data_IF_876800245130
#
_entry.id   IF_876800245130
#
_cell.length_a   1.000
_cell.length_b   1.000
_cell.length_c   1.000
_cell.angle_alpha   90.00
_cell.angle_beta   90.00
_cell.angle_gamma   90.00
#
_symmetry.space_group_name_H-M   'P 1'
#
loop_
_entity.id
_entity.type
_entity.pdbx_description
1 polymer ?
#
# COMPACT_ATOMS: atom_id res chain seq x y z
N UNK A 1 4.79 -16.05 -37.47
CA UNK A 1 3.39 -15.69 -36.62
C UNK A 1 2.82 -15.57 -37.59
N UNK A 2 1.42 -16.49 -38.34
CA UNK A 2 0.30 -16.50 -39.36
C UNK A 2 0.24 -14.67 -39.27
N UNK A 3 -0.92 -14.39 -40.54
CA UNK A 3 -1.34 -12.97 -40.67
C UNK A 3 -2.37 -12.83 -39.22
N UNK A 4 -2.92 -14.04 -39.41
CA UNK A 4 -4.04 -14.48 -38.56
C UNK A 4 -3.79 -14.07 -37.12
N UNK A 5 -2.57 -14.27 -36.45
CA UNK A 5 -2.39 -14.62 -35.11
C UNK A 5 -1.96 -12.71 -34.84
N UNK A 6 -1.19 -12.39 -35.92
CA UNK A 6 -0.82 -10.88 -35.73
C UNK A 6 -2.03 -9.55 -35.26
N UNK A 7 -2.91 -10.01 -36.07
CA UNK A 7 -4.20 -9.50 -36.47
C UNK A 7 -5.10 -9.99 -34.93
N UNK A 8 -4.88 -11.07 -34.19
CA UNK A 8 -5.54 -11.32 -33.07
C UNK A 8 -5.01 -10.63 -31.55
N UNK A 9 -3.65 -11.14 -31.90
CA UNK A 9 -2.45 -9.96 -30.90
C UNK A 9 -3.14 -8.38 -31.33
N UNK A 10 -2.80 -7.62 -32.29
CA UNK A 10 -3.51 -6.36 -32.37
C UNK A 10 -4.89 -5.80 -32.20
N UNK A 11 -5.63 -7.15 -31.86
CA UNK A 11 -7.16 -6.74 -31.51
C UNK A 11 -6.81 -6.89 -29.97
N UNK A 12 -6.42 -7.59 -29.49
CA UNK A 12 -5.89 -8.08 -27.79
C UNK A 12 -5.13 -6.85 -27.40
N UNK A 13 -4.36 -6.40 -27.78
CA UNK A 13 -3.77 -5.42 -27.53
C UNK A 13 -4.22 -3.76 -27.59
N UNK A 14 -4.80 -3.77 -28.72
CA UNK A 14 -5.33 -2.21 -29.31
C UNK A 14 -6.59 -2.07 -27.76
N UNK A 15 -7.38 -3.30 -27.64
CA UNK A 15 -8.57 -3.10 -26.68
C UNK A 15 -8.58 -3.36 -25.36
N UNK A 16 -7.00 -4.31 -24.69
CA UNK A 16 -6.30 -4.19 -23.32
C UNK A 16 -6.24 -2.83 -23.20
N UNK A 17 -5.37 -2.13 -24.23
CA UNK A 17 -4.58 -0.53 -24.18
C UNK A 17 -5.62 0.74 -23.99
N UNK A 18 -6.80 0.31 -24.87
CA UNK A 18 -7.59 1.47 -24.45
C UNK A 18 -8.74 1.41 -23.73
N UNK A 19 -9.16 0.66 -23.13
CA UNK A 19 -10.03 0.04 -21.95
C UNK A 19 -9.04 0.62 -21.06
N UNK A 20 -8.04 0.21 -20.34
CA UNK A 20 -7.45 0.50 -19.14
C UNK A 20 -6.63 2.13 -19.53
N UNK A 21 -6.41 2.52 -20.23
CA UNK A 21 -5.96 3.97 -20.74
C UNK A 21 -6.53 5.20 -19.84
N UNK A 22 -7.45 5.24 -19.96
CA UNK A 22 -8.44 6.40 -19.13
C UNK A 22 -8.11 6.48 -17.66
N UNK A 23 -7.91 4.64 -17.33
CA UNK A 23 -7.57 5.12 -15.32
C UNK A 23 -6.39 4.52 -14.92
N UNK A 24 -5.26 4.33 -16.15
CA UNK A 24 -3.68 4.48 -16.28
C UNK A 24 -3.34 6.11 -16.01
N UNK A 25 -4.41 6.82 -16.78
CA UNK A 25 -3.89 8.48 -16.81
C UNK A 25 -4.73 8.80 -15.60
N UNK A 26 -5.58 8.60 -15.07
CA UNK A 26 -5.91 9.02 -13.41
C UNK A 26 -4.97 8.51 -12.65
N UNK A 27 -4.66 7.44 -12.38
CA UNK A 27 -3.31 6.42 -11.55
C UNK A 27 -2.05 7.45 -11.63
N UNK A 28 -1.66 7.60 -12.85
CA UNK A 28 -0.45 8.37 -13.14
C UNK A 28 -0.62 10.03 -12.45
N UNK A 29 -1.81 10.87 -12.88
CA UNK A 29 -2.15 11.81 -12.63
C UNK A 29 -2.30 12.55 -11.00
N UNK A 30 -2.81 11.60 -10.05
CA UNK A 30 -3.46 11.23 -9.02
C UNK A 30 -2.09 10.59 -8.15
N UNK A 31 -1.09 9.53 -8.96
CA UNK A 31 -0.31 9.13 -7.84
C UNK A 31 1.58 9.63 -8.01
N UNK A 32 1.80 10.42 -9.12
CA UNK A 32 2.93 11.74 -8.82
C UNK A 32 2.86 12.39 -7.78
N UNK A 33 1.59 13.28 -7.72
CA UNK A 33 2.03 13.80 -5.93
C UNK A 33 2.21 13.08 -5.17
N UNK A 34 0.94 11.77 -4.78
CA UNK A 34 1.58 10.80 -3.65
C UNK A 34 2.48 10.40 -3.36
N UNK A 35 3.80 10.41 -4.36
CA UNK A 35 5.03 9.80 -4.15
C UNK A 35 5.88 10.86 -3.73
N UNK A 36 4.97 12.20 -3.14
CA UNK A 36 6.37 13.49 -2.58
C UNK A 36 5.15 13.08 -1.58
N UNK A 37 4.66 12.95 -0.89
CA UNK A 37 3.37 13.38 0.16
C UNK A 37 4.48 14.06 1.59
N UNK A 38 5.29 13.67 2.02
CA UNK A 38 5.93 14.18 3.02
C UNK A 38 6.96 15.14 3.00
N UNK A 39 6.94 15.43 1.60
CA UNK A 39 7.57 16.50 1.11
C UNK A 39 6.23 17.67 0.93
N UNK A 40 5.40 17.29 0.64
CA UNK A 40 4.12 18.23 0.12
C UNK A 40 3.79 18.57 1.70
N UNK A 41 3.42 17.87 2.43
CA UNK A 41 3.14 18.03 3.62
C UNK A 41 3.97 18.87 4.67
N UNK A 42 5.54 17.89 4.59
CA UNK A 42 6.08 19.31 5.01
C UNK A 42 6.57 20.50 4.87
N UNK A 43 5.86 20.99 3.11
CA UNK A 43 5.95 22.59 3.09
C UNK A 43 4.91 22.88 3.01
N UNK A 44 3.32 22.40 3.49
CA UNK A 44 2.13 22.99 4.05
C UNK A 44 1.80 22.88 5.68
N UNK A 45 2.74 21.91 6.12
CA UNK A 45 2.31 21.43 7.85
C UNK A 45 3.58 21.90 8.49
N UNK A 46 3.68 22.83 9.27
CA UNK A 46 5.25 23.70 9.65
C UNK A 46 5.54 22.11 11.26
N UNK A 47 4.20 21.64 11.24
CA UNK A 47 4.03 20.76 12.73
C UNK A 47 5.36 19.60 12.48
N UNK A 48 4.92 18.87 11.59
CA UNK A 48 5.55 17.08 11.11
C UNK A 48 6.88 17.43 11.22
N UNK A 49 7.70 18.49 10.53
CA UNK A 49 9.11 18.42 10.18
C UNK A 49 9.98 18.44 11.48
N UNK A 50 9.39 18.99 12.65
CA UNK A 50 10.44 18.65 14.40
C UNK A 50 9.89 17.40 14.70
N UNK A 51 8.80 16.81 14.30
CA UNK A 51 8.92 15.71 15.08
C UNK A 51 9.10 13.76 13.71
N UNK A 52 10.08 15.08 13.03
CA UNK A 52 11.00 13.52 12.30
C UNK A 52 12.64 13.31 12.82
N UNK A 53 12.59 14.53 14.09
CA UNK A 53 14.39 14.03 14.37
C UNK A 53 14.64 12.84 15.19
N UNK A 54 15.21 11.94 15.22
CA UNK A 54 15.55 11.18 16.40
C UNK A 54 16.18 9.95 15.59
N UNK A 55 16.34 8.66 16.33
CA UNK A 55 16.72 7.47 15.28
C UNK A 55 15.33 6.90 15.03
N UNK A 56 15.31 5.60 14.05
CA UNK A 56 14.01 4.89 13.77
C UNK A 56 13.69 4.44 14.65
N UNK A 57 12.21 4.41 14.35
CA UNK A 57 11.23 4.06 15.47
C UNK A 57 11.34 3.12 15.68
N UNK A 58 12.01 2.11 15.12
CA UNK A 58 12.38 0.33 15.52
C UNK A 58 13.13 0.18 16.15
N UNK A 59 14.03 1.35 16.67
CA UNK A 59 15.98 1.10 17.27
C UNK A 59 14.84 1.46 18.91
N UNK A 60 13.48 1.80 19.19
CA UNK A 60 13.19 1.82 20.71
C UNK A 60 13.12 3.17 20.82
N UNK A 61 12.72 3.65 22.10
CA UNK A 61 12.48 4.79 22.69
C UNK A 61 11.38 4.96 23.84
N UNK A 62 10.56 6.38 24.01
CA UNK A 62 9.50 6.00 25.07
C UNK A 62 8.56 4.65 24.97
N UNK A 63 8.28 3.97 26.08
CA UNK A 63 7.65 2.56 25.90
C UNK A 63 5.99 2.68 24.99
N UNK A 64 6.08 1.87 24.63
CA UNK A 64 4.71 1.33 23.37
C UNK A 64 3.67 1.69 24.31
N UNK A 65 3.43 1.22 25.28
CA UNK A 65 2.46 0.98 26.71
C UNK A 65 1.93 2.05 27.01
N UNK A 66 2.97 3.57 26.63
CA UNK A 66 2.93 4.95 27.20
C UNK A 66 2.32 5.38 26.15
N UNK A 67 3.16 5.23 24.88
CA UNK A 67 2.74 6.09 23.32
C UNK A 67 1.21 6.17 23.33
N UNK A 68 0.56 4.65 23.46
CA UNK A 68 -0.71 3.89 22.99
C UNK A 68 -1.65 4.55 24.20
N UNK A 69 -1.13 4.46 25.36
CA UNK A 69 -2.26 5.49 26.39
C UNK A 69 -2.40 6.62 25.94
N UNK A 70 -1.66 7.20 25.62
CA UNK A 70 -1.64 8.85 24.86
C UNK A 70 -2.08 8.67 24.00
N UNK A 71 -2.27 7.87 23.11
CA UNK A 71 -3.28 7.71 21.87
C UNK A 71 -4.79 7.75 21.97
N UNK A 72 -4.88 6.52 22.98
CA UNK A 72 -6.62 6.06 23.44
C UNK A 72 -6.81 7.59 24.18
N UNK A 73 -6.30 8.27 24.72
CA UNK A 73 -6.55 9.42 25.62
C UNK A 73 -7.02 10.71 24.70
N UNK A 74 -5.84 10.83 24.09
CA UNK A 74 -6.09 12.05 22.67
C UNK A 74 -7.46 11.74 21.72
N UNK A 75 -7.41 10.20 21.82
CA UNK A 75 -8.78 9.44 20.54
C UNK A 75 -10.00 9.45 21.52
N UNK A 76 -10.20 10.43 22.92
CA UNK A 76 -11.36 10.68 23.82
C UNK A 76 -12.00 9.39 24.11
N UNK A 77 -10.65 8.57 24.07
CA UNK A 77 -11.26 7.13 24.72
C UNK A 77 -11.29 5.61 23.30
N UNK A 78 -11.91 5.02 23.58
CA UNK A 78 -11.74 3.98 23.23
C UNK A 78 -10.86 3.12 22.70
N UNK A 79 -10.37 2.22 21.94
CA UNK A 79 -9.13 1.27 22.24
C UNK A 79 -8.11 1.20 20.84
N UNK A 80 -6.68 0.39 21.32
CA UNK A 80 -5.57 0.22 20.46
C UNK A 80 -6.17 -0.35 19.57
N UNK A 81 -5.83 -0.60 17.94
CA UNK A 81 -6.31 -0.98 17.24
C UNK A 81 -4.36 -1.73 16.09
N UNK A 82 -3.60 -0.69 16.00
CA UNK A 82 -2.64 -1.12 14.85
C UNK A 82 -1.55 0.33 15.58
N UNK A 83 -0.14 -0.50 15.39
CA UNK A 83 0.88 0.60 16.08
C UNK A 83 2.10 0.22 14.23
N UNK A 84 2.04 1.35 14.02
CA UNK A 84 2.95 0.93 12.80
C UNK A 84 4.11 1.69 13.13
N UNK A 85 5.29 1.30 12.72
CA UNK A 85 6.81 1.51 12.79
C UNK A 85 7.23 2.21 11.46
N UNK A 86 8.49 3.20 11.52
CA UNK A 86 9.26 3.46 10.35
C UNK A 86 10.50 2.89 10.81
N UNK A 87 11.33 2.63 9.94
CA UNK A 87 12.44 2.23 9.51
C UNK A 87 13.44 3.33 9.51
N UNK A 88 13.04 4.42 8.99
CA UNK A 88 14.15 5.53 8.56
C UNK A 88 13.72 6.61 9.34
N UNK A 89 12.71 7.19 10.08
CA UNK A 89 12.80 7.96 11.01
C UNK A 89 11.99 7.60 12.18
N UNK A 90 11.88 8.84 13.19
CA UNK A 90 11.36 8.37 14.47
C UNK A 90 9.89 8.17 14.98
N UNK A 91 9.11 8.21 13.67
CA UNK A 91 7.58 8.15 13.75
C UNK A 91 7.25 7.03 14.11
N UNK A 92 6.30 6.52 15.26
CA UNK A 92 5.83 6.15 15.30
C UNK A 92 4.16 6.24 15.38
N UNK A 93 3.48 5.06 14.54
CA UNK A 93 1.72 6.00 14.39
C UNK A 93 1.10 4.53 15.06
N UNK A 94 0.06 5.28 15.94
CA UNK A 94 -0.92 4.61 16.28
C UNK A 94 -2.35 4.69 16.63
N UNK A 95 -3.19 4.05 15.70
CA UNK A 95 -4.59 3.73 14.96
C UNK A 95 -5.36 3.38 16.62
N UNK A 96 -6.28 4.22 16.83
CA UNK A 96 -7.18 3.66 17.88
C UNK A 96 -9.02 3.77 17.05
N UNK A 97 -9.58 2.85 17.43
CA UNK A 97 -10.96 3.28 17.56
C UNK A 97 -11.99 2.63 18.61
N UNK A 98 -13.27 2.79 18.43
CA UNK A 98 -14.51 2.61 19.53
C UNK A 98 -14.52 1.09 19.80
N UNK A 99 -14.09 0.42 19.01
CA UNK A 99 -14.36 -1.22 19.29
C UNK A 99 -13.06 -1.57 18.86
N UNK A 100 -12.68 -3.40 19.09
CA UNK A 100 -11.62 -3.69 18.40
C UNK A 100 -11.70 -3.92 16.63
N UNK A 101 -12.96 -4.31 16.36
CA UNK A 101 -13.14 -4.24 14.92
C UNK A 101 -13.88 -3.02 14.07
N UNK A 102 -13.77 -1.81 14.53
CA UNK A 102 -13.61 -0.60 14.29
C UNK A 102 -13.77 -0.51 12.82
N UNK A 103 -14.95 -0.33 12.14
CA UNK A 103 -14.21 0.43 10.29
C UNK A 103 -13.91 1.68 10.14
N UNK A 104 -12.80 1.41 9.45
CA UNK A 104 -11.44 2.12 8.71
C UNK A 104 -12.03 3.86 8.84
N UNK A 105 -13.57 3.98 8.68
CA UNK A 105 -14.01 5.44 8.75
C UNK A 105 -14.42 5.80 10.06
N UNK A 106 -13.87 4.79 10.94
CA UNK A 106 -14.23 5.26 12.80
C UNK A 106 -12.83 5.19 13.37
N UNK A 107 -11.69 5.35 12.53
CA UNK A 107 -10.45 4.88 13.16
C UNK A 107 -9.74 6.06 12.99
N UNK A 108 -9.01 6.57 13.88
CA UNK A 108 -8.31 7.60 14.28
C UNK A 108 -6.90 7.34 14.25
N UNK A 109 -6.00 7.95 13.66
CA UNK A 109 -4.78 7.18 13.50
C UNK A 109 -3.67 8.92 13.83
N UNK A 110 -2.60 8.77 15.28
CA UNK A 110 -2.04 9.75 16.24
C UNK A 110 -0.40 9.06 15.19
N UNK A 111 0.58 10.30 15.21
CA UNK A 111 1.73 10.26 15.39
C UNK A 111 2.61 10.64 16.48
N UNK A 112 3.53 10.14 16.38
CA UNK A 112 4.43 10.67 17.42
C UNK A 112 5.91 10.72 17.32
N UNK A 113 6.60 11.12 18.14
CA UNK A 113 8.28 10.77 17.68
C UNK A 113 8.29 9.72 18.81
N UNK A 114 8.63 8.75 18.18
CA UNK A 114 8.88 7.45 19.11
C UNK A 114 10.56 7.61 20.38
N UNK A 115 11.37 8.65 20.22
CA UNK A 115 12.56 8.67 20.93
C UNK A 115 12.37 9.79 21.91
N UNK A 116 11.32 10.80 21.78
CA UNK A 116 10.85 12.08 22.87
C UNK A 116 9.31 11.78 23.18
N UNK A 117 8.89 10.72 22.58
CA UNK A 117 6.73 10.54 23.06
C UNK A 117 6.12 12.36 22.88
N UNK A 118 6.59 12.74 22.03
CA UNK A 118 5.81 14.15 21.59
C UNK A 118 5.04 13.50 20.66
N UNK A 119 3.59 13.76 20.69
CA UNK A 119 2.87 14.16 19.68
C UNK A 119 3.10 14.87 18.75
N UNK A 120 2.96 14.46 17.36
CA UNK A 120 3.05 15.01 16.25
C UNK A 120 1.26 15.43 15.60
N UNK A 121 0.20 15.06 16.98
CA UNK A 121 -0.74 15.07 16.66
C UNK A 121 -1.59 13.91 15.73
N UNK A 122 -3.00 14.52 15.72
CA UNK A 122 -3.67 13.34 14.84
C UNK A 122 -3.57 13.44 13.07
N UNK A 123 -3.40 12.47 12.52
CA UNK A 123 -3.19 12.31 11.58
C UNK A 123 -4.19 12.67 10.76
N UNK A 124 -5.05 13.25 10.55
CA UNK A 124 -6.30 13.96 9.66
C UNK A 124 -6.31 13.36 8.41
N UNK A 125 -7.43 12.19 8.15
CA UNK A 125 -7.40 12.23 6.83
C UNK A 125 -8.84 12.84 5.76
N UNK A 126 -7.77 14.12 5.86
CA UNK A 126 -8.33 15.26 4.98
C UNK A 126 -7.36 15.75 4.33
N UNK A 127 -7.95 16.73 3.26
CA UNK A 127 -7.22 17.80 2.25
C UNK A 127 -7.15 17.23 1.08
N UNK A 128 -6.24 17.85 0.60
CA UNK A 128 -5.67 17.37 -1.49
C UNK A 128 -5.31 16.02 -1.29
N UNK A 129 -3.99 15.90 -0.61
CA UNK A 129 -3.44 14.77 -0.50
C UNK A 129 -4.80 13.32 -0.56
N UNK A 130 -4.83 13.88 0.77
CA UNK A 130 -6.35 12.57 1.20
C UNK A 130 -7.27 11.93 0.26
N UNK A 131 -7.86 13.73 -0.76
CA UNK A 131 -8.68 13.11 -1.96
C UNK A 131 -7.96 12.38 -2.95
N UNK A 132 -6.48 12.81 -2.98
CA UNK A 132 -5.64 12.33 -4.35
C UNK A 132 -5.34 10.74 -3.91
N UNK A 133 -5.31 10.60 -2.80
CA UNK A 133 -4.92 8.91 -1.95
C UNK A 133 -5.96 7.81 -2.49
N UNK A 134 -7.50 8.56 -1.66
CA UNK A 134 -9.02 8.14 -2.17
C UNK A 134 -9.21 7.90 -3.56
N UNK A 135 -8.93 8.84 -4.48
CA UNK A 135 -9.47 8.32 -6.10
C UNK A 135 -8.15 7.57 -6.63
N UNK A 136 -7.19 7.45 -6.11
CA UNK A 136 -6.35 6.60 -6.68
C UNK A 136 -6.21 5.25 -6.11
N UNK A 137 -6.59 5.41 -4.75
CA UNK A 137 -6.45 3.59 -4.34
C UNK A 137 -7.92 3.26 -4.84
N UNK A 138 -8.97 3.66 -4.78
CA UNK A 138 -10.65 3.04 -4.39
C UNK A 138 -11.23 4.01 -5.35
N UNK A 139 -11.09 5.10 -5.58
CA UNK A 139 -12.01 5.98 -6.28
C UNK A 139 -13.66 6.18 -5.64
N UNK A 140 -13.09 6.36 -4.54
CA UNK A 140 -14.38 6.79 -2.90
C UNK A 140 -15.50 5.34 -3.32
N UNK A 141 -14.93 4.12 -3.82
CA UNK A 141 -15.88 2.98 -3.93
C UNK A 141 -15.56 1.95 -3.06
N UNK A 142 -14.80 2.23 -2.66
CA UNK A 142 -13.81 1.18 -1.01
C UNK A 142 -13.29 -0.29 -2.32
N UNK A 143 -14.07 -0.99 -1.60
CA UNK A 143 -13.53 -2.39 -2.26
C UNK A 143 -13.76 -2.54 -3.98
N UNK A 144 -15.39 -2.51 -4.28
CA UNK A 144 -15.71 -2.49 -5.85
C UNK A 144 -14.75 -1.55 -6.24
N UNK A 145 -14.44 -0.19 -6.14
CA UNK A 145 -13.13 0.48 -6.96
C UNK A 145 -11.84 -0.15 -7.19
N UNK A 146 -11.23 -0.37 -6.03
CA UNK A 146 -10.00 -1.43 -5.99
C UNK A 146 -10.36 -2.83 -6.89
N UNK A 147 -10.60 -3.53 -6.67
CA UNK A 147 -11.50 -4.69 -7.52
C UNK A 147 -11.25 -4.21 -8.69
N UNK A 148 -11.95 -3.39 -9.17
CA UNK A 148 -12.12 -2.43 -10.61
C UNK A 148 -10.93 -2.16 -11.26
N UNK A 149 -10.22 -1.44 -10.19
CA UNK A 149 -8.97 -0.69 -10.40
C UNK A 149 -8.08 -2.32 -10.59
N UNK A 150 -8.22 -3.22 -10.10
CA UNK A 150 -7.66 -4.16 -10.10
C UNK A 150 -7.60 -4.60 -11.86
N UNK A 151 -8.78 -5.04 -12.30
CA UNK A 151 -9.26 -5.34 -13.50
C UNK A 151 -8.36 -4.84 -14.59
N UNK A 152 -8.54 -3.47 -14.06
CA UNK A 152 -7.68 -2.35 -15.29
C UNK A 152 -6.15 -2.57 -15.31
N UNK A 153 -5.43 -2.72 -14.19
CA UNK A 153 -4.48 -3.01 -13.92
C UNK A 153 -3.96 -4.57 -14.76
N UNK A 154 -5.19 -5.89 -14.45
CA UNK A 154 -4.54 -6.89 -15.29
C UNK A 154 -4.89 -6.89 -17.03
N UNK A 155 -5.94 -5.78 -17.34
CA UNK A 155 -5.73 -4.90 -18.77
C UNK A 155 -4.17 -4.60 -19.37
N UNK A 156 -4.06 -3.85 -17.93
CA UNK A 156 -2.16 -3.08 -18.78
C UNK A 156 -1.35 -3.87 -18.71
N UNK A 157 -1.41 -5.41 -17.72
CA UNK A 157 -0.70 -5.97 -17.94
C UNK A 157 -0.40 -6.98 -18.90
N UNK A 158 -1.72 -7.66 -19.69
CA UNK A 158 -2.31 -7.96 -21.02
C UNK A 158 -1.80 -7.16 -21.77
N UNK A 159 -1.88 -5.88 -21.70
CA UNK A 159 -1.42 -4.41 -22.95
C UNK A 159 0.40 -4.74 -23.06
N UNK A 160 0.92 -4.65 -22.00
CA UNK A 160 2.08 -5.16 -22.18
C UNK A 160 2.81 -6.36 -22.85
N UNK A 161 2.25 -7.55 -22.26
CA UNK A 161 2.54 -9.05 -22.39
C UNK A 161 2.38 -8.99 -24.75
N UNK A 162 0.85 -8.88 -24.70
CA UNK A 162 0.54 -8.22 -26.53
C UNK A 162 1.24 -7.19 -27.30
N UNK A 163 2.21 -5.84 -26.39
CA UNK A 163 2.91 -5.42 -26.65
C UNK A 163 4.34 -6.15 -27.26
N UNK A 164 4.89 -6.55 -26.45
CA UNK A 164 5.80 -7.44 -26.59
C UNK A 164 5.95 -8.07 -27.38
N UNK A 165 4.99 -8.97 -27.60
CA UNK A 165 4.37 -10.16 -28.70
C UNK A 165 4.09 -9.44 -30.24
N UNK A 166 3.97 -8.17 -30.43
CA UNK A 166 3.74 -7.05 -31.40
C UNK A 166 4.80 -6.69 -31.65
N UNK A 167 5.85 -6.05 -30.81
CA UNK A 167 7.34 -6.17 -31.52
C UNK A 167 8.00 -6.18 -31.66
N UNK A 168 8.33 -7.46 -31.57
CA UNK A 168 9.22 -8.23 -32.37
C UNK A 168 9.22 -8.39 -33.91
N UNK A 169 7.95 -9.05 -34.60
CA UNK A 169 7.59 -9.24 -35.87
C UNK A 169 8.01 -7.42 -36.73
N UNK A 170 7.54 -6.21 -35.47
CA UNK A 170 7.86 -5.16 -36.41
C UNK A 170 9.08 -4.34 -36.33
N UNK A 171 9.91 -4.61 -34.97
CA UNK A 171 11.05 -3.66 -34.94
C UNK A 171 12.37 -4.82 -35.11
N UNK A 172 12.02 -5.72 -35.43
CA UNK A 172 13.34 -6.79 -35.50
C UNK A 172 14.06 -6.46 -36.94
N UNK A 173 13.82 -5.50 -37.54
CA UNK A 173 14.65 -5.20 -38.97
C UNK A 173 15.45 -3.75 -38.32
N UNK A 174 14.65 -2.87 -37.51
CA UNK A 174 15.66 -1.83 -37.04
C UNK A 174 16.53 -2.06 -35.72
N UNK A 175 17.32 -0.86 -35.88
CA UNK A 175 17.85 -0.77 -34.87
C UNK A 175 17.57 -0.17 -33.68
N UNK A 176 17.65 -0.75 -32.39
CA UNK A 176 17.06 -0.27 -31.34
C UNK A 176 17.34 1.62 -31.15
N UNK A 177 15.97 2.16 -31.02
CA UNK A 177 15.99 3.54 -30.90
C UNK A 177 15.68 4.06 -32.58
N UNK A 178 15.58 3.42 -33.32
CA UNK A 178 15.53 3.97 -34.50
C UNK A 178 13.63 4.80 -34.65
N UNK A 179 13.72 5.81 -34.42
CA UNK A 179 12.53 6.85 -34.66
C UNK A 179 13.01 7.29 -36.40
N UNK A 180 11.67 7.10 -37.58
CA UNK A 180 11.76 7.65 -38.47
C UNK A 180 11.37 8.89 -38.92
N UNK A 181 11.64 9.60 -38.80
CA UNK A 181 11.57 11.06 -38.74
C UNK A 181 11.07 11.64 -40.02
N UNK A 182 11.47 10.84 -40.98
CA UNK A 182 10.92 11.27 -42.66
C UNK A 182 9.61 11.04 -42.91
N UNK A 183 9.02 9.85 -42.25
CA UNK A 183 7.74 9.47 -42.20
C UNK A 183 6.13 10.01 -41.98
N UNK A 184 5.28 9.61 -42.41
CA UNK A 184 4.13 10.23 -41.72
C UNK A 184 3.75 10.06 -40.21
N UNK A 185 3.10 11.17 -39.48
CA UNK A 185 2.95 10.99 -38.32
C UNK A 185 2.27 10.02 -37.10
N UNK A 186 1.58 9.12 -38.41
CA UNK A 186 1.34 7.99 -37.85
C UNK A 186 2.55 6.66 -37.41
N UNK A 187 3.24 7.09 -38.29
CA UNK A 187 4.97 6.23 -37.99
C UNK A 187 5.16 6.78 -36.86
N UNK A 188 5.67 7.83 -36.97
CA UNK A 188 6.25 8.75 -36.06
C UNK A 188 5.66 8.65 -34.38
N UNK A 189 4.07 8.46 -34.64
CA UNK A 189 3.49 8.30 -32.97
C UNK A 189 3.80 6.41 -32.55
N UNK A 190 3.57 5.54 -33.64
CA UNK A 190 4.49 4.15 -33.40
C UNK A 190 5.25 3.99 -33.20
N UNK A 191 6.55 4.50 -33.68
CA UNK A 191 7.85 4.28 -33.42
C UNK A 191 8.36 4.94 -32.06
N UNK A 192 7.54 6.05 -31.81
CA UNK A 192 8.03 6.69 -30.56
C UNK A 192 7.10 6.17 -29.22
N UNK A 193 5.90 5.32 -30.00
CA UNK A 193 5.25 4.28 -28.83
C UNK A 193 6.24 3.49 -28.29
N UNK A 194 6.40 2.19 -29.56
CA UNK A 194 7.53 1.21 -29.40
C UNK A 194 8.78 1.23 -28.73
N UNK A 195 9.08 2.50 -28.83
CA UNK A 195 10.07 3.04 -28.05
C UNK A 195 10.35 3.04 -26.67
N UNK A 196 9.05 4.23 -26.34
CA UNK A 196 9.25 4.35 -24.78
C UNK A 196 8.36 3.14 -24.22
N UNK A 197 7.72 2.22 -25.00
CA UNK A 197 7.30 0.98 -24.46
C UNK A 197 8.02 -0.17 -23.69
N UNK A 198 9.23 -0.04 -25.02
CA UNK A 198 10.07 -0.98 -24.68
C UNK A 198 11.54 -0.99 -23.61
N UNK A 199 11.53 0.78 -23.70
CA UNK A 199 12.55 0.98 -22.27
C UNK A 199 11.87 1.07 -21.20
N UNK A 200 10.35 1.55 -20.90
CA UNK A 200 9.80 1.61 -19.78
C UNK A 200 9.39 0.23 -19.65
N UNK A 201 9.91 -1.18 -20.09
CA UNK A 201 8.69 -2.46 -20.14
C UNK A 201 8.93 -3.04 -18.86
N UNK A 202 10.18 -3.15 -18.34
CA UNK A 202 10.41 -4.29 -17.19
C UNK A 202 9.87 -3.08 -15.83
N UNK A 203 10.28 -1.67 -15.71
CA UNK A 203 9.37 -0.84 -14.89
C UNK A 203 7.96 -0.92 -14.99
N UNK A 204 7.56 -1.08 -16.21
CA UNK A 204 6.16 -0.92 -16.04
C UNK A 204 5.39 -1.98 -15.69
N UNK A 205 5.69 -3.32 -16.29
CA UNK A 205 5.31 -4.52 -15.98
C UNK A 205 5.36 -5.00 -14.14
N UNK A 206 6.25 -4.76 -13.42
CA UNK A 206 6.98 -4.88 -11.74
C UNK A 206 5.51 -3.79 -11.42
N UNK A 207 5.70 -2.55 -11.84
CA UNK A 207 4.46 -1.39 -11.13
C UNK A 207 3.21 -2.02 -11.82
N UNK A 208 2.19 -2.65 -12.94
CA UNK A 208 1.11 -3.13 -13.48
C UNK A 208 1.11 -4.39 -12.22
N UNK A 209 1.90 -5.48 -12.03
CA UNK A 209 1.55 -6.17 -11.44
C UNK A 209 1.41 -6.05 -10.04
N UNK A 210 2.55 -5.33 -9.51
CA UNK A 210 2.24 -4.71 -8.14
C UNK A 210 0.45 -4.44 -7.79
N UNK A 211 0.58 -3.40 -8.67
CA UNK A 211 -0.33 -2.00 -8.76
C UNK A 211 -1.63 -3.40 -8.60
N UNK A 212 -1.91 -4.15 -9.18
CA UNK A 212 -2.60 -5.84 -9.56
C UNK A 212 -2.81 -6.22 -8.09
N UNK A 213 -1.42 -6.52 -7.31
CA UNK A 213 -1.55 -7.40 -6.51
C UNK A 213 -2.22 -6.53 -5.30
N UNK A 214 -1.95 -5.35 -4.77
CA UNK A 214 -2.59 -4.26 -4.32
C UNK A 214 -4.06 -4.13 -3.85
N UNK A 215 -4.19 -4.40 -5.45
CA UNK A 215 -5.70 -3.82 -5.43
C UNK A 215 -6.48 -5.48 -4.82
N UNK A 216 -6.18 -6.33 -4.68
CA UNK A 216 -6.42 -7.71 -3.91
C UNK A 216 -6.16 -7.90 -2.74
N UNK A 217 -5.33 -6.93 -2.14
CA UNK A 217 -5.22 -6.81 -0.70
C UNK A 217 -6.18 -7.44 0.52
N UNK A 218 -7.13 -6.98 0.49
CA UNK A 218 -8.50 -7.64 1.17
C UNK A 218 -8.67 -8.79 1.25
N UNK A 219 -9.14 -8.88 -0.01
CA UNK A 219 -9.14 -10.89 -0.27
C UNK A 219 -7.87 -11.59 0.18
N UNK A 220 -6.92 -11.13 -0.48
CA UNK A 220 -5.45 -11.60 0.09
C UNK A 220 -5.59 -11.93 1.98
N UNK A 221 -5.54 -10.85 2.75
CA UNK A 221 -5.85 -10.91 4.18
C UNK A 221 -6.85 -11.98 4.38
N UNK A 222 -7.88 -11.75 4.09
CA UNK A 222 -9.22 -12.60 4.45
C UNK A 222 -8.49 -13.97 3.87
N UNK A 223 -8.21 -14.20 3.10
CA UNK A 223 -7.55 -15.67 2.81
C UNK A 223 -6.74 -16.13 3.64
N UNK A 224 -6.25 -15.30 4.34
CA UNK A 224 -4.74 -15.68 4.99
C UNK A 224 -5.24 -15.66 6.43
N UNK A 225 -6.09 -15.15 6.61
CA UNK A 225 -6.59 -15.14 8.12
C UNK A 225 -7.29 -16.27 8.53
N UNK A 226 -8.26 -17.11 7.35
CA UNK A 226 -9.07 -17.63 7.41
C UNK A 226 -8.28 -19.48 7.14
N UNK A 227 -6.71 -18.96 6.61
CA UNK A 227 -6.52 -20.37 7.09
C UNK A 227 -5.23 -19.95 7.54
N UNK A 228 -3.76 -19.53 7.50
CA UNK A 228 -2.84 -19.49 8.16
C UNK A 228 -2.82 -18.94 9.36
N UNK A 229 -3.70 -17.95 9.70
CA UNK A 229 -3.93 -17.31 11.05
C UNK A 229 -4.81 -18.17 11.76
N UNK A 230 -5.38 -18.82 11.14
CA UNK A 230 -6.52 -19.59 12.18
C UNK A 230 -6.17 -20.90 12.19
N UNK A 231 -5.43 -21.74 11.40
CA UNK A 231 -4.64 -22.91 12.21
C UNK A 231 -3.56 -22.49 13.20
N UNK A 232 -2.47 -21.60 13.17
CA UNK A 232 -1.82 -21.01 14.11
C UNK A 232 -2.44 -20.80 15.40
N UNK A 233 -3.80 -20.14 16.05
CA UNK A 233 -4.62 -20.11 16.83
C UNK A 233 -5.50 -21.44 17.36
N UNK A 234 -5.76 -22.10 16.36
CA UNK A 234 -6.50 -23.37 16.96
C UNK A 234 -6.78 -24.21 17.88
N UNK A 235 -5.66 -23.66 18.58
CA UNK A 235 -5.27 -24.12 20.46
C UNK A 235 -6.25 -23.35 21.04
N UNK A 236 -6.57 -22.03 20.86
CA UNK A 236 -7.76 -20.95 20.94
C UNK A 236 -8.71 -20.91 20.75
N UNK A 237 -8.95 -21.23 19.78
CA UNK A 237 -10.26 -21.39 18.85
C UNK A 237 -11.63 -21.19 19.34
N UNK A 238 -11.85 -22.01 20.09
CA UNK A 238 -12.82 -21.81 21.23
C UNK A 238 -12.70 -20.84 22.23
N UNK A 239 -11.69 -19.79 23.07
CA UNK A 239 -11.50 -19.09 23.92
C UNK A 239 -12.55 -17.98 23.42
N UNK A 240 -13.06 -16.97 24.66
CA UNK A 240 -13.46 -16.01 24.09
C UNK A 240 -12.77 -14.84 24.00
N UNK A 241 -12.82 -13.88 23.68
CA UNK A 241 -12.18 -12.82 22.79
C UNK A 241 -11.55 -12.12 24.18
N UNK A 242 -10.28 -11.56 24.55
CA UNK A 242 -9.63 -10.50 25.43
C UNK A 242 -10.63 -9.51 25.85
N UNK A 243 -11.15 -9.06 26.44
CA UNK A 243 -11.43 -7.41 26.84
C UNK A 243 -10.57 -6.84 26.43
N UNK A 244 -10.72 -5.55 25.90
CA UNK A 244 -9.76 -4.47 25.44
C UNK A 244 -8.91 -4.30 27.74
N UNK A 245 -9.48 -3.85 28.06
CA UNK A 245 -8.99 -3.49 29.78
C UNK A 245 -8.68 -4.91 30.44
N UNK A 246 -8.45 -6.10 29.51
CA UNK A 246 -7.54 -7.02 30.34
C UNK A 246 -5.81 -7.12 29.31
N UNK A 247 -6.14 -6.36 28.40
CA UNK A 247 -4.63 -6.38 28.07
C UNK A 247 -3.66 -6.26 28.24
N UNK A 248 -2.74 -7.63 27.67
CA UNK A 248 -1.62 -7.24 28.90
C UNK A 248 -0.56 -5.95 27.58
N UNK A 249 0.59 -6.15 28.57
CA UNK A 249 1.46 -5.22 28.16
C UNK A 249 2.21 -5.47 27.00
N UNK A 250 2.28 -4.39 25.97
CA UNK A 250 3.03 -4.52 24.69
C UNK A 250 4.04 -4.35 24.37
N UNK A 251 4.71 -3.64 25.49
CA UNK A 251 6.10 -3.85 25.52
C UNK A 251 6.86 -4.90 26.15
N UNK A 252 6.33 -5.80 26.53
CA UNK A 252 6.70 -6.94 27.26
C UNK A 252 6.21 -7.77 25.75
N UNK A 253 5.48 -7.77 24.92
CA UNK A 253 4.88 -9.15 23.87
C UNK A 253 5.70 -8.59 22.76
N UNK A 254 6.33 -7.34 22.63
CA UNK A 254 7.31 -6.46 21.91
C UNK A 254 8.71 -7.30 22.27
N UNK A 255 8.81 -7.34 23.19
CA UNK A 255 10.48 -8.19 24.27
C UNK A 255 11.08 -9.44 23.43
N UNK A 256 9.28 -10.08 24.09
CA UNK A 256 9.17 -11.48 23.93
C UNK A 256 9.14 -11.93 22.01
N UNK A 257 8.83 -10.81 21.03
CA UNK A 257 9.05 -11.07 20.30
C UNK A 257 10.35 -11.03 19.56
N UNK A 258 10.62 -9.94 19.75
CA UNK A 258 12.60 -9.54 19.34
C UNK A 258 13.62 -10.48 19.95
N UNK A 259 13.29 -11.00 20.67
CA UNK A 259 13.89 -12.01 21.62
C UNK A 259 13.85 -13.30 20.74
N UNK A 260 12.61 -13.56 20.07
CA UNK A 260 12.57 -14.74 19.10
C UNK A 260 13.42 -14.05 17.56
N UNK A 261 13.11 -13.29 17.54
CA UNK A 261 13.67 -12.60 16.00
C UNK A 261 14.77 -11.96 15.90
N UNK A 262 15.85 -11.70 17.04
CA UNK A 262 16.61 -11.14 16.46
C UNK A 262 17.25 -10.74 15.79
N UNK A 263 17.66 -8.80 15.54
CA UNK A 263 18.06 -8.45 14.16
C UNK A 263 16.99 -8.13 13.33
N UNK A 264 15.77 -8.39 13.43
CA UNK A 264 14.74 -8.02 12.60
C UNK A 264 14.30 -6.78 13.59
N UNK A 265 13.88 -5.46 11.79
CA UNK A 265 13.30 -4.53 12.78
C UNK A 265 11.41 -4.82 12.82
N UNK A 266 10.76 -4.52 14.10
CA UNK A 266 9.02 -4.50 13.64
C UNK A 266 8.28 -3.64 12.83
N UNK A 267 7.64 -3.99 11.86
CA UNK A 267 7.05 -2.98 11.09
C UNK A 267 5.60 -2.87 11.36
N UNK A 268 4.95 -3.56 12.04
CA UNK A 268 3.17 -3.43 12.40
C UNK A 268 2.99 -3.89 13.59
N UNK A 269 1.95 -3.69 14.89
CA UNK A 269 1.04 -4.40 15.53
C UNK A 269 -0.04 -4.45 15.67
N UNK A 270 -0.35 -5.95 15.15
CA UNK A 270 -2.10 -5.95 14.94
C UNK A 270 -2.85 -6.24 16.22
N UNK A 271 -3.50 -5.38 17.23
CA UNK A 271 -4.43 -5.88 18.54
C UNK A 271 -5.34 -6.84 18.20
N UNK A 272 -5.63 -7.26 19.81
CA UNK A 272 -6.36 -8.30 19.64
C UNK A 272 -7.88 -8.10 18.87
N UNK A 273 -8.76 -8.97 18.33
CA UNK A 273 -10.06 -8.86 18.19
C UNK A 273 -10.32 -7.50 16.55
N UNK A 274 -8.78 -6.94 16.09
CA UNK A 274 -8.51 -6.50 14.88
C UNK A 274 -8.77 -7.57 13.32
N UNK A 275 -8.67 -6.85 12.47
CA UNK A 275 -8.17 -7.44 10.87
C UNK A 275 -7.12 -7.95 10.95
N UNK A 276 -6.25 -7.84 11.91
CA UNK A 276 -5.03 -8.51 11.35
C UNK A 276 -4.25 -9.31 12.76
N UNK A 277 -5.51 -9.64 13.91
CA UNK A 277 -5.31 -10.79 14.73
C UNK A 277 -6.42 -11.32 15.00
N UNK A 278 -5.85 -12.82 15.97
CA UNK A 278 -7.14 -13.31 16.72
C UNK A 278 -7.83 -12.64 17.95
N UNK A 279 -8.88 -12.93 18.21
CA UNK A 279 -9.22 -12.51 19.67
C UNK A 279 -8.59 -12.21 20.83
N UNK A 280 -7.51 -13.04 20.85
CA UNK A 280 -6.79 -12.77 22.38
C UNK A 280 -5.46 -12.22 22.11
N UNK A 281 -4.54 -12.28 20.71
CA UNK A 281 -3.12 -11.92 20.48
C UNK A 281 -2.65 -10.92 20.00
N UNK A 282 -1.57 -10.71 20.28
CA UNK A 282 -0.88 -9.31 20.03
C UNK A 282 -0.64 -10.19 18.55
N UNK A 283 -0.69 -9.53 16.77
CA UNK A 283 0.25 -9.94 16.02
C UNK A 283 1.50 -9.25 15.57
N UNK A 284 2.79 -9.43 15.84
CA UNK A 284 3.65 -8.76 15.47
C UNK A 284 4.26 -8.78 14.48
N UNK A 285 4.63 -8.31 13.05
CA UNK A 285 5.32 -8.36 11.97
C UNK A 285 6.67 -7.56 11.97
N UNK A 286 7.29 -8.51 11.60
CA UNK A 286 9.01 -7.90 11.19
C UNK A 286 9.37 -8.11 9.80
#
# INVERSE_FOLDING_TARGET
MSRSTIKAWFLIHKWSSIVCTGFLLMLCVTGLPLIFHDEIEALTEHDVAAAMQGMPSTQGGVPLDTLIAKAVAEGGGGVPLFVGFSADNPILTVTTGPTPDAPEAQMRLFSYNRTTGESAGEIREEGVMHFLLKLHTDMFLGLPGMLFLGVMGGLFVLAIISGVVLYVPFMRRLRFGTLRKTRSKRVKRLDTHNLLGVVTLGWALVVGLTGVINAFADPLTASWREGQLKEMVAAHGGDRPVAPADYASVDTAMAAAQAALPGVSPQFIGFPGGGWSSGRHYAIFF
#
